data_IF_583367086422
#
_entry.id   IF_583367086422
#
_cell.length_a   1.000
_cell.length_b   1.000
_cell.length_c   1.000
_cell.angle_alpha   90.00
_cell.angle_beta   90.00
_cell.angle_gamma   90.00
#
_symmetry.space_group_name_H-M   'P 1'
#
loop_
_entity.id
_entity.type
_entity.pdbx_description
1 polymer ?
#
# COMPACT_ATOMS: atom_id res chain seq x y z
N UNK A 1 -47.51 12.82 39.11
CA UNK A 1 -46.03 12.19 38.83
C UNK A 1 -45.91 11.55 37.51
N UNK A 2 -45.27 12.38 36.77
CA UNK A 2 -44.90 11.95 35.36
C UNK A 2 -43.74 11.33 35.14
N UNK A 3 -43.81 9.94 34.90
CA UNK A 3 -42.70 9.42 34.17
C UNK A 3 -41.45 9.69 33.27
N UNK A 4 -40.81 10.07 33.40
CA UNK A 4 -39.48 10.54 32.40
C UNK A 4 -39.27 9.35 31.59
N UNK A 5 -39.67 9.12 30.40
CA UNK A 5 -39.23 7.61 29.63
C UNK A 5 -37.49 8.20 29.02
N UNK A 6 -36.87 6.79 29.45
CA UNK A 6 -35.20 6.84 28.93
C UNK A 6 -35.66 6.83 27.70
N UNK A 7 -34.54 7.19 26.84
CA UNK A 7 -34.29 6.47 25.26
C UNK A 7 -33.42 5.86 25.17
N UNK A 8 -34.50 5.02 24.91
CA UNK A 8 -33.80 3.41 24.02
C UNK A 8 -32.56 3.85 23.33
N UNK A 9 -31.41 3.14 24.16
CA UNK A 9 -29.98 3.24 22.94
C UNK A 9 -30.42 2.12 22.04
N UNK A 10 -30.59 2.57 20.74
CA UNK A 10 -30.45 1.59 19.77
C UNK A 10 -29.30 1.41 19.54
N UNK A 11 -28.78 0.10 20.15
CA UNK A 11 -27.62 -0.68 19.74
C UNK A 11 -27.28 -0.68 18.33
N UNK A 12 -25.63 -0.34 18.19
CA UNK A 12 -25.47 -0.11 16.86
C UNK A 12 -24.89 -1.57 16.50
N UNK A 13 -25.74 -2.07 15.27
CA UNK A 13 -24.89 -3.51 15.36
C UNK A 13 -23.56 -3.64 15.23
N UNK A 14 -22.75 -4.19 15.40
CA UNK A 14 -21.11 -4.86 15.33
C UNK A 14 -20.71 -5.28 14.31
N UNK A 15 -19.68 -4.09 13.72
CA UNK A 15 -19.32 -4.41 12.32
C UNK A 15 -18.88 -5.91 12.38
N UNK A 16 -19.51 -6.65 10.93
CA UNK A 16 -19.57 -8.07 11.30
C UNK A 16 -18.10 -8.14 11.00
N UNK A 17 -17.20 -8.69 11.82
CA UNK A 17 -15.65 -8.87 11.81
C UNK A 17 -15.75 -10.55 10.64
N UNK A 18 -15.39 -8.99 9.52
CA UNK A 18 -14.59 -10.65 8.85
C UNK A 18 -13.79 -12.19 9.07
N UNK A 19 -14.17 -13.07 9.10
CA UNK A 19 -13.28 -13.77 9.01
C UNK A 19 -11.94 -13.67 8.79
N UNK A 20 -10.69 -14.71 9.43
CA UNK A 20 -9.61 -14.26 8.87
C UNK A 20 -9.42 -14.08 7.38
N UNK A 21 -9.61 -15.20 6.94
CA UNK A 21 -10.08 -15.62 5.42
C UNK A 21 -10.60 -14.14 4.84
N UNK A 22 -11.14 -13.51 5.08
CA UNK A 22 -11.46 -12.75 4.39
C UNK A 22 -10.91 -11.19 4.52
N UNK A 23 -9.68 -11.23 5.63
CA UNK A 23 -8.95 -10.28 5.66
C UNK A 23 -7.48 -10.04 4.68
N UNK A 24 -7.67 -9.04 3.87
CA UNK A 24 -6.63 -8.87 3.02
C UNK A 24 -5.85 -7.21 3.60
N UNK A 25 -4.37 -7.25 3.56
CA UNK A 25 -3.17 -6.76 3.69
C UNK A 25 -2.92 -6.23 2.42
N UNK A 26 -2.75 -4.78 2.23
CA UNK A 26 -2.19 -4.41 1.04
C UNK A 26 -0.81 -3.18 1.33
N UNK A 27 0.05 -3.96 0.74
CA UNK A 27 1.56 -3.08 0.97
C UNK A 27 1.59 -2.43 -0.37
N UNK A 28 1.61 -0.65 0.02
CA UNK A 28 1.81 0.24 -0.82
C UNK A 28 3.13 0.90 -1.24
N UNK A 29 4.65 0.44 -1.85
CA UNK A 29 5.64 1.11 -1.69
C UNK A 29 6.16 1.58 -3.71
N UNK A 30 6.26 3.00 -3.19
CA UNK A 30 6.60 3.63 -4.23
C UNK A 30 8.34 3.67 -3.92
N UNK A 31 8.72 3.31 -5.80
CA UNK A 31 9.83 3.30 -5.74
C UNK A 31 10.79 4.55 -5.28
N UNK A 32 12.28 3.37 -4.63
CA UNK A 32 13.35 4.95 -4.48
C UNK A 32 14.02 5.62 -5.33
N UNK A 33 14.79 6.72 -4.44
CA UNK A 33 15.29 7.72 -5.49
C UNK A 33 15.81 7.19 -7.01
N UNK A 34 15.60 7.46 -8.33
CA UNK A 34 16.25 7.04 -9.30
C UNK A 34 17.19 8.76 -9.83
N UNK A 35 18.04 7.82 -10.71
CA UNK A 35 18.77 9.12 -11.35
C UNK A 35 17.81 10.02 -12.68
N UNK A 36 17.90 11.19 -12.73
CA UNK A 36 16.88 11.60 -13.84
C UNK A 36 17.74 11.27 -15.24
N UNK A 37 16.83 11.14 -16.28
CA UNK A 37 17.01 10.85 -17.05
C UNK A 37 15.61 10.59 -18.61
N UNK A 38 16.12 10.29 -19.63
CA UNK A 38 15.42 9.60 -20.85
C UNK A 38 15.81 7.92 -21.35
N UNK A 39 15.65 6.93 -21.98
CA UNK A 39 13.85 7.15 -21.67
C UNK A 39 13.01 7.41 -20.08
N UNK A 40 12.32 7.75 -19.68
CA UNK A 40 11.60 7.85 -18.52
C UNK A 40 11.78 6.15 -17.42
N UNK A 41 11.62 5.38 -18.38
CA UNK A 41 11.27 3.63 -17.93
C UNK A 41 12.20 3.11 -17.53
N UNK A 42 13.60 2.92 -18.30
CA UNK A 42 14.87 2.83 -17.80
C UNK A 42 15.66 3.73 -16.82
N UNK A 43 14.94 4.49 -15.91
CA UNK A 43 15.89 5.30 -14.82
C UNK A 43 16.31 4.33 -14.02
N UNK A 44 17.38 4.09 -13.59
CA UNK A 44 17.96 3.34 -12.33
C UNK A 44 18.04 4.05 -11.14
N UNK A 45 18.21 3.09 -9.90
CA UNK A 45 18.43 4.01 -8.62
C UNK A 45 19.67 4.32 -8.76
N UNK A 46 19.58 5.81 -8.00
CA UNK A 46 21.01 6.08 -6.96
C UNK A 46 21.24 5.64 -5.90
N UNK A 47 22.45 5.72 -5.99
CA UNK A 47 23.02 5.19 -4.21
C UNK A 47 22.27 5.72 -3.41
N UNK A 48 21.43 7.09 -3.18
CA UNK A 48 20.80 7.06 -2.24
C UNK A 48 19.16 6.91 -2.25
N UNK A 49 19.24 6.22 -3.53
CA UNK A 49 17.67 5.50 -3.54
C UNK A 49 18.09 3.61 -2.62
N UNK A 50 19.02 3.24 -3.24
CA UNK A 50 19.10 2.07 -2.40
C UNK A 50 19.71 2.05 -0.90
N UNK A 51 20.13 2.89 -0.48
CA UNK A 51 20.12 3.56 1.02
C UNK A 51 18.80 3.82 1.72
N UNK A 52 17.87 4.03 0.54
CA UNK A 52 16.48 4.51 1.34
C UNK A 52 15.98 3.41 1.52
N UNK A 53 16.07 2.17 0.05
CA UNK A 53 15.91 0.45 0.64
C UNK A 53 16.43 -0.17 1.72
N UNK A 54 17.41 -0.03 1.87
CA UNK A 54 18.18 -0.28 3.24
C UNK A 54 17.45 0.05 4.62
N UNK A 55 17.20 1.27 4.70
CA UNK A 55 16.86 1.87 5.95
C UNK A 55 15.34 1.45 6.55
N UNK A 56 14.44 1.80 4.36
CA UNK A 56 13.22 0.99 4.80
C UNK A 56 12.82 -0.27 5.57
N UNK A 57 13.72 -1.56 4.46
CA UNK A 57 13.80 -2.81 5.58
C UNK A 57 14.45 -2.29 7.11
N UNK A 58 15.65 -1.71 7.43
CA UNK A 58 15.80 -1.98 8.98
C UNK A 58 14.78 -1.22 9.99
N UNK A 59 14.17 -0.54 9.29
CA UNK A 59 12.78 -0.12 10.16
C UNK A 59 11.63 -1.56 10.00
N UNK A 60 11.37 -1.99 9.47
CA UNK A 60 10.12 -3.27 9.72
C UNK A 60 10.51 -3.98 9.88
N UNK A 61 9.54 -4.42 10.48
CA UNK A 61 9.13 -6.16 11.20
C UNK A 61 8.62 -6.66 10.47
N UNK A 62 9.79 -7.63 10.00
CA UNK A 62 9.31 -8.80 8.30
C UNK A 62 8.42 -9.68 8.93
N UNK A 63 7.87 -10.03 10.52
CA UNK A 63 6.60 -10.37 10.97
C UNK A 63 5.17 -10.04 10.23
N UNK A 64 5.16 -8.52 10.46
CA UNK A 64 4.20 -7.61 9.02
C UNK A 64 4.14 -8.27 7.87
N UNK A 65 5.19 -8.91 7.31
CA UNK A 65 5.23 -9.23 5.53
C UNK A 65 4.92 -10.64 5.53
N UNK A 66 4.45 -11.68 6.95
CA UNK A 66 4.72 -13.07 6.92
C UNK A 66 3.75 -13.71 5.82
N UNK A 67 2.87 -13.28 5.79
CA UNK A 67 1.18 -13.64 4.70
C UNK A 67 1.58 -12.74 3.29
N UNK A 68 2.69 -12.25 2.70
CA UNK A 68 2.57 -11.61 1.41
C UNK A 68 3.39 -12.69 0.61
N UNK A 69 2.43 -13.09 -0.57
CA UNK A 69 2.85 -14.14 -1.37
C UNK A 69 3.22 -13.55 -3.05
N UNK A 70 3.20 -12.14 -3.35
CA UNK A 70 4.04 -11.93 -4.32
C UNK A 70 4.46 -10.04 -3.85
N UNK A 71 5.12 -9.73 -4.87
CA UNK A 71 5.46 -8.72 -5.28
C UNK A 71 5.54 -8.55 -6.35
N UNK A 72 4.71 -7.20 -6.51
CA UNK A 72 4.23 -6.65 -7.94
C UNK A 72 4.61 -5.24 -8.41
N UNK A 73 5.21 -5.44 -9.72
CA UNK A 73 6.04 -3.92 -9.96
C UNK A 73 5.17 -3.53 -11.21
N UNK A 74 5.67 -2.06 -11.70
CA UNK A 74 5.12 -1.23 -13.11
C UNK A 74 6.11 -1.60 -14.50
N UNK A 75 7.18 -2.43 -14.11
CA UNK A 75 7.92 -3.20 -14.89
C UNK A 75 8.94 -2.00 -14.86
N UNK A 76 8.87 -0.58 -15.00
CA UNK A 76 9.78 0.54 -14.42
C UNK A 76 11.30 -0.17 -14.22
N UNK A 77 12.62 0.36 -14.36
CA UNK A 77 13.64 -0.05 -14.01
C UNK A 77 13.92 -0.03 -12.39
N UNK A 78 13.76 1.50 -11.98
CA UNK A 78 13.67 1.81 -10.69
C UNK A 78 12.53 1.01 -9.63
N UNK A 79 11.49 0.47 -10.45
CA UNK A 79 10.77 -0.05 -9.36
C UNK A 79 10.56 -1.38 -9.34
N UNK A 80 11.31 -2.16 -10.46
CA UNK A 80 12.24 -3.48 -10.64
C UNK A 80 13.37 -3.44 -9.41
N UNK A 81 13.78 -2.64 -9.80
CA UNK A 81 15.39 -2.49 -8.77
C UNK A 81 14.80 -2.34 -7.28
N UNK A 82 13.91 -1.38 -6.66
CA UNK A 82 13.13 -1.32 -5.42
C UNK A 82 12.96 -2.90 -5.36
N UNK A 83 11.91 -3.19 -6.00
CA UNK A 83 11.57 -4.59 -5.43
C UNK A 83 12.39 -5.82 -5.43
N UNK A 84 13.49 -5.67 -6.54
CA UNK A 84 14.39 -6.71 -6.04
C UNK A 84 15.51 -6.30 -4.63
N UNK A 85 15.81 -5.26 -4.83
CA UNK A 85 16.79 -4.87 -3.50
C UNK A 85 15.90 -5.10 -2.30
N UNK A 86 14.69 -4.97 -1.88
CA UNK A 86 13.81 -5.54 -0.93
C UNK A 86 13.66 -6.63 -0.58
N UNK A 87 13.95 -7.21 -1.85
CA UNK A 87 14.00 -9.00 -1.36
C UNK A 87 15.11 -9.59 -0.90
N UNK A 88 15.88 -8.83 -1.83
CA UNK A 88 17.50 -9.12 -1.33
C UNK A 88 17.87 -8.91 0.23
N UNK A 89 17.46 -7.86 0.98
CA UNK A 89 18.06 -7.23 1.94
C UNK A 89 16.39 -7.89 3.24
N UNK A 90 15.34 -8.30 2.80
CA UNK A 90 14.37 -9.08 3.58
C UNK A 90 14.59 -10.61 3.80
N UNK A 91 15.49 -11.01 2.84
CA UNK A 91 15.75 -12.48 2.39
C UNK A 91 14.18 -13.44 2.13
N UNK A 92 13.11 -12.50 1.59
CA UNK A 92 11.72 -13.04 1.21
C UNK A 92 12.25 -13.86 0.27
N UNK A 93 11.66 -14.78 0.32
CA UNK A 93 11.62 -15.60 -1.69
C UNK A 93 9.87 -15.68 -1.51
N UNK A 94 9.93 -14.49 -2.13
CA UNK A 94 8.71 -14.06 -2.98
C UNK A 94 8.66 -13.52 -4.40
N UNK A 95 7.78 -14.25 -5.59
CA UNK A 95 8.03 -13.81 -7.16
C UNK A 95 7.78 -12.80 -7.08
N UNK A 96 8.65 -11.75 -8.22
CA UNK A 96 8.40 -10.55 -8.50
C UNK A 96 7.72 -10.27 -10.25
N UNK A 97 6.80 -9.55 -10.19
CA UNK A 97 5.75 -10.09 -10.98
C UNK A 97 5.42 -8.79 -11.48
N UNK A 98 5.56 -8.26 -13.32
CA UNK A 98 5.58 -7.01 -13.61
C UNK A 98 3.64 -6.76 -13.83
N UNK A 99 3.29 -5.81 -13.42
CA UNK A 99 1.89 -5.96 -13.42
C UNK A 99 1.27 -4.44 -14.22
N UNK A 100 0.25 -4.72 -14.80
CA UNK A 100 0.06 -3.24 -15.36
C UNK A 100 -0.92 -2.47 -14.92
N UNK A 101 -1.29 -1.50 -15.05
CA UNK A 101 -1.98 -0.12 -14.08
C UNK A 101 -1.04 0.29 -13.24
N UNK A 102 0.68 0.02 -13.03
CA UNK A 102 0.77 0.81 -12.17
C UNK A 102 1.90 1.93 -12.54
N UNK A 103 2.23 2.43 -13.57
CA UNK A 103 2.89 3.27 -14.12
C UNK A 103 2.35 4.63 -13.52
N UNK A 104 3.15 6.05 -13.65
CA UNK A 104 2.85 6.76 -13.13
C UNK A 104 1.48 7.05 -14.10
N UNK A 105 1.88 7.32 -15.27
CA UNK A 105 0.19 8.15 -15.85
C UNK A 105 -0.83 6.61 -16.16
N UNK A 106 -0.29 5.44 -15.75
CA UNK A 106 -2.02 4.58 -15.59
C UNK A 106 -2.76 4.92 -15.00
N UNK A 107 -4.31 4.48 -15.42
CA UNK A 107 -5.15 4.65 -14.87
C UNK A 107 -5.48 4.19 -13.33
N UNK A 108 -5.48 4.58 -12.20
CA UNK A 108 -5.71 3.37 -10.74
C UNK A 108 -6.98 2.58 -10.93
N UNK A 109 -7.81 2.99 -12.14
CA UNK A 109 -9.25 2.32 -11.70
C UNK A 109 -8.94 0.86 -11.96
N UNK A 110 -7.81 0.45 -13.56
CA UNK A 110 -7.52 -1.06 -13.51
C UNK A 110 -7.41 -1.85 -11.97
N UNK A 111 -5.84 -1.00 -11.56
CA UNK A 111 -5.50 -1.46 -10.47
C UNK A 111 -6.06 -1.35 -9.43
N UNK A 112 -6.90 -0.97 -9.00
CA UNK A 112 -8.09 -0.80 -7.67
C UNK A 112 -9.19 -2.07 -8.11
N UNK A 113 -9.59 -2.66 -9.56
CA UNK A 113 -10.62 -3.47 -9.86
C UNK A 113 -9.70 -4.78 -9.03
N UNK A 114 -8.58 -5.24 -9.86
CA UNK A 114 -7.63 -6.14 -9.44
C UNK A 114 -7.39 -6.40 -8.00
N UNK A 115 -7.05 -5.23 -7.10
CA UNK A 115 -7.13 -5.14 -5.01
C UNK A 115 -8.49 -5.36 -4.86
N UNK A 116 -9.44 -4.99 -5.09
CA UNK A 116 -10.69 -5.38 -5.22
C UNK A 116 -11.53 -7.35 -5.25
N UNK A 117 -10.92 -7.46 -5.84
CA UNK A 117 -11.04 -8.98 -6.59
C UNK A 117 -10.13 -9.65 -5.47
N UNK A 118 -9.21 -9.44 -5.23
CA UNK A 118 -7.59 -10.08 -5.19
C UNK A 118 -7.89 -10.65 -3.28
N UNK A 119 -7.80 -11.51 -2.73
CA UNK A 119 -7.80 -12.05 -1.61
C UNK A 119 -6.38 -12.20 -0.58
N UNK A 120 -5.62 -12.42 -0.86
CA UNK A 120 -4.47 -12.51 -0.48
C UNK A 120 -3.55 -11.96 -0.21
N UNK A 121 -2.48 -11.66 0.75
CA UNK A 121 -1.85 -10.22 1.11
C UNK A 121 -0.69 -10.25 0.08
N UNK A 122 -0.16 -8.76 -0.57
CA UNK A 122 0.51 -8.54 -1.33
C UNK A 122 1.51 -7.08 -1.11
N UNK A 123 2.47 -7.06 -2.25
CA UNK A 123 2.95 -5.57 -1.97
C UNK A 123 3.42 -5.33 -3.15
N UNK A 124 3.04 -4.36 -3.73
CA UNK A 124 3.01 -3.14 -5.09
C UNK A 124 3.69 -2.15 -5.08
N UNK A 125 5.17 -2.60 -5.95
CA UNK A 125 5.80 -1.42 -6.40
C UNK A 125 5.68 -0.52 -7.36
N UNK A 126 5.45 0.82 -7.11
CA UNK A 126 4.82 1.40 -8.02
C UNK A 126 5.71 2.92 -8.29
N UNK A 127 4.56 4.19 -8.66
CA UNK A 127 5.14 5.41 -8.91
C UNK A 127 3.91 6.43 -8.24
N UNK A 128 3.89 7.46 -8.29
CA UNK A 128 2.87 8.91 -7.75
C UNK A 128 2.85 9.31 -9.16
N UNK A 129 1.73 9.79 -9.21
CA UNK A 129 0.49 9.62 -8.50
C UNK A 129 -0.40 8.60 -8.37
N UNK A 130 0.44 8.08 -8.92
CA UNK A 130 -1.18 5.97 -9.25
C UNK A 130 -1.07 5.95 -7.76
N UNK A 131 0.19 5.50 -7.25
CA UNK A 131 0.34 4.87 -5.52
C UNK A 131 -1.01 5.69 -4.71
N UNK A 132 -0.53 7.01 -4.39
CA UNK A 132 -0.98 8.12 -3.83
C UNK A 132 -2.84 8.00 -4.31
N UNK A 133 -3.23 7.92 -5.32
CA UNK A 133 -4.96 7.77 -6.03
C UNK A 133 -5.34 6.73 -5.30
N UNK A 134 -4.55 5.37 -5.50
CA UNK A 134 -5.22 4.03 -5.13
C UNK A 134 -5.27 3.77 -3.69
N UNK A 135 -3.93 4.64 -3.07
CA UNK A 135 -4.29 4.74 -1.65
C UNK A 135 -5.54 5.68 -0.89
N UNK A 136 -5.45 6.60 -1.49
CA UNK A 136 -6.51 7.49 -1.23
C UNK A 136 -8.01 7.08 -1.49
N UNK A 137 -7.98 6.42 -2.60
CA UNK A 137 -9.60 5.69 -2.83
C UNK A 137 -9.78 4.46 -2.61
N UNK A 138 -8.88 3.85 -2.13
CA UNK A 138 -9.27 2.60 -0.96
C UNK A 138 -9.66 3.30 0.20
N UNK A 139 -8.98 4.22 1.09
CA UNK A 139 -8.99 4.68 2.61
C UNK A 139 -10.52 5.42 2.31
N UNK A 140 -10.90 6.01 1.07
CA UNK A 140 -12.36 6.36 1.03
C UNK A 140 -13.10 5.86 0.70
N UNK A 141 -13.32 4.30 0.72
CA UNK A 141 -13.88 3.50 0.40
C UNK A 141 -14.38 3.60 -1.16
N UNK A 142 -13.90 4.33 -2.23
CA UNK A 142 -14.53 4.34 -3.54
C UNK A 142 -15.40 5.51 -3.45
N UNK A 143 -15.99 6.09 -2.42
CA UNK A 143 -16.97 6.86 -2.51
C UNK A 143 -16.27 8.75 -2.67
N UNK A 144 -15.36 8.55 -2.13
CA UNK A 144 -14.41 9.92 -2.37
C UNK A 144 -12.58 9.73 -2.28
N UNK A 145 -11.65 10.70 -2.55
CA UNK A 145 -10.39 10.76 -2.22
C UNK A 145 -9.54 10.98 -1.43
N UNK A 146 -8.81 10.55 0.03
CA UNK A 146 -8.34 10.68 0.96
C UNK A 146 -6.85 11.10 0.40
N UNK A 147 -6.74 12.11 0.65
CA UNK A 147 -5.21 12.93 -0.05
C UNK A 147 -4.12 11.99 1.25
N UNK A 148 -3.33 11.22 0.34
CA UNK A 148 -2.09 10.08 0.64
C UNK A 148 -1.00 11.00 0.09
N UNK A 149 0.06 11.70 1.49
CA UNK A 149 1.34 11.99 0.94
C UNK A 149 2.63 10.43 1.04
N UNK A 150 2.76 10.23 -0.39
CA UNK A 150 3.91 8.92 -0.15
C UNK A 150 5.07 9.49 -1.27
N UNK A 151 6.63 9.77 -0.06
CA UNK A 151 7.49 10.17 -0.75
C UNK A 151 8.10 8.95 -1.45
N UNK A 152 9.16 8.90 -2.08
CA UNK A 152 10.62 8.16 -2.72
C UNK A 152 10.65 6.86 -1.39
N UNK A 153 10.60 5.55 -1.80
CA UNK A 153 10.50 4.69 -1.15
C UNK A 153 9.85 4.49 0.54
N UNK A 154 8.59 5.43 0.27
CA UNK A 154 7.56 5.53 1.67
C UNK A 154 6.75 4.11 0.99
N UNK A 155 6.63 3.30 2.12
CA UNK A 155 5.91 2.30 2.58
C UNK A 155 4.72 2.60 3.37
N UNK A 156 3.56 2.26 2.51
CA UNK A 156 2.04 2.19 3.38
C UNK A 156 1.30 0.86 3.87
N UNK A 157 1.01 0.59 4.65
CA UNK A 157 0.24 -0.87 4.90
C UNK A 157 -1.50 -0.65 5.20
N UNK A 158 -2.28 -0.99 4.38
CA UNK A 158 -3.61 -1.03 4.53
C UNK A 158 -4.24 -2.55 4.36
N UNK A 159 -4.95 -2.65 5.29
CA UNK A 159 -6.04 -3.78 6.05
C UNK A 159 -7.08 -3.80 5.51
N UNK A 160 -7.94 -4.19 4.42
CA UNK A 160 -9.33 -4.43 4.01
C UNK A 160 -9.84 -4.62 5.46
N UNK A 161 -10.90 -4.06 5.90
CA UNK A 161 -11.61 -3.94 6.70
C UNK A 161 -13.11 -5.17 6.47
N UNK A 162 -13.76 -4.42 5.60
CA UNK A 162 -14.79 -4.90 5.00
C UNK A 162 -14.22 -5.13 3.15
N UNK A 163 -15.30 -5.93 2.90
CA UNK A 163 -15.32 -5.73 1.27
C UNK A 163 -16.18 -5.49 0.85
N UNK A 164 -16.24 -5.50 -0.64
CA UNK A 164 -17.12 -4.03 -1.66
C UNK A 164 -18.65 -4.53 -1.46
N UNK A 165 -19.41 -3.19 -1.29
CA UNK A 165 -20.94 -3.19 -1.00
C UNK A 165 -21.00 -2.22 -1.97
N UNK A 166 -22.38 -1.63 -2.46
CA UNK A 166 -23.27 -0.76 -2.80
C UNK A 166 -23.11 0.26 -2.27
N UNK A 167 -22.91 0.42 -1.34
CA UNK A 167 -22.02 2.26 -0.24
C UNK A 167 -20.39 2.32 -0.34
N UNK A 168 -19.88 1.12 -0.52
CA UNK A 168 -18.43 1.14 -0.69
C UNK A 168 -18.01 0.38 -1.98
N UNK A 169 -17.88 0.79 -2.90
CA UNK A 169 -17.77 -0.19 -3.93
C UNK A 169 -16.04 -0.85 -4.28
N UNK A 170 -15.17 0.10 -3.55
CA UNK A 170 -13.65 -0.65 -3.36
C UNK A 170 -13.45 -1.39 -1.87
N UNK A 171 -15.01 -1.29 -0.85
CA UNK A 171 -14.57 -2.07 0.09
C UNK A 171 -14.41 -1.08 1.38
N UNK A 172 -14.44 -1.79 2.92
CA UNK A 172 -13.79 0.20 3.41
C UNK A 172 -12.29 -0.61 4.29
N UNK A 173 -11.41 0.56 3.88
CA UNK A 173 -9.88 0.06 4.37
C UNK A 173 -9.48 0.46 5.73
N UNK A 174 -8.35 0.32 5.95
CA UNK A 174 -7.79 1.22 7.35
C UNK A 174 -6.35 1.31 7.10
N UNK A 175 -6.00 2.37 7.26
CA UNK A 175 -4.43 2.61 7.46
C UNK A 175 -3.67 1.53 8.88
N UNK A 176 -2.88 0.92 8.56
CA UNK A 176 -2.01 0.33 9.39
C UNK A 176 -0.93 1.15 10.23
N UNK A 177 -0.01 1.79 8.91
CA UNK A 177 0.89 2.60 9.26
C UNK A 177 1.62 2.71 8.25
N UNK A 178 2.71 3.77 8.32
CA UNK A 178 3.67 4.57 7.06
C UNK A 178 4.68 4.52 7.30
N UNK A 179 5.61 3.83 6.56
CA UNK A 179 7.30 4.38 6.79
C UNK A 179 7.70 5.02 5.78
N UNK A 180 8.62 6.48 5.94
CA UNK A 180 9.33 7.36 4.97
C UNK A 180 10.47 7.39 5.77
N UNK A 181 11.62 6.34 4.73
CA UNK A 181 13.16 6.23 5.52
C UNK A 181 13.33 7.56 5.33
N UNK A 182 12.68 8.97 4.31
CA UNK A 182 13.54 10.49 4.76
C UNK A 182 13.79 10.35 5.76
N UNK A 183 12.85 10.24 6.79
CA UNK A 183 12.92 10.63 8.34
C UNK A 183 13.68 10.03 9.03
N UNK A 184 14.30 8.78 8.15
CA UNK A 184 14.58 7.43 9.36
C UNK A 184 16.15 8.20 8.91
N UNK A 185 16.81 8.44 8.12
CA UNK A 185 17.98 8.86 7.48
C UNK A 185 18.39 10.60 8.66
N UNK A 186 17.76 10.89 9.26
CA UNK A 186 18.42 12.02 9.80
C UNK A 186 18.15 11.93 11.21
N UNK A 187 18.27 10.56 12.29
CA UNK A 187 18.02 10.54 13.03
C UNK A 187 20.04 10.58 13.62
N UNK A 188 20.19 11.53 14.47
CA UNK A 188 21.37 11.81 14.86
C UNK A 188 21.56 10.11 15.75
N UNK A 189 22.93 9.72 15.84
CA UNK A 189 23.24 8.44 16.44
C UNK A 189 23.05 9.22 18.34
#
# INVERSE_FOLDING_TARGET
MGGVSQPRLKLVPSPVSLTLAERMRLFLLRHAEAVPGTPDAERVLTKKGQLQVKCLVESLSLKALSDVRVIEHSGFIRAVQTATRFVELTGLDLPLLPVTGLRPADNAKRILKDITETRHDRLIVGHNPNLATVAGRLLGGGRREVSVVLKKCALIALERAEGPTKKYPLGQWRLLWLIDPSRLANRPE
#
